data_IF_904517166488
#
_entry.id   IF_904517166488
#
_cell.length_a   1.000
_cell.length_b   1.000
_cell.length_c   1.000
_cell.angle_alpha   90.00
_cell.angle_beta   90.00
_cell.angle_gamma   90.00
#
_symmetry.space_group_name_H-M   'P 1'
#
loop_
_entity.id
_entity.type
_entity.pdbx_description
1 polymer ?
#
# COMPACT_ATOMS: atom_id res chain seq x y z
N UNK A 1 16.46 -14.66 -20.98
CA UNK A 1 15.35 -13.99 -21.47
C UNK A 1 14.18 -13.32 -20.50
N UNK A 2 14.16 -12.41 -20.80
CA UNK A 2 13.00 -11.99 -20.04
C UNK A 2 11.21 -12.24 -20.77
N UNK A 3 10.55 -12.48 -20.39
CA UNK A 3 9.20 -13.20 -20.13
C UNK A 3 8.75 -12.37 -20.33
N UNK A 4 8.05 -11.79 -22.20
CA UNK A 4 7.44 -11.31 -22.74
C UNK A 4 5.75 -11.05 -22.53
N UNK A 5 5.20 -11.61 -21.25
CA UNK A 5 3.99 -11.94 -20.42
C UNK A 5 3.77 -10.57 -19.32
N UNK A 6 2.46 -10.10 -19.89
CA UNK A 6 2.15 -9.16 -18.90
C UNK A 6 2.02 -9.83 -17.26
N UNK A 7 2.30 -9.02 -16.25
CA UNK A 7 2.87 -9.70 -15.01
C UNK A 7 2.29 -8.86 -13.74
N UNK A 8 2.09 -9.46 -12.29
CA UNK A 8 1.29 -8.89 -11.46
C UNK A 8 2.60 -9.13 -10.59
N UNK A 9 3.69 -8.21 -10.03
CA UNK A 9 4.54 -8.38 -9.25
C UNK A 9 3.70 -8.03 -7.36
N UNK A 10 3.44 -9.59 -6.43
CA UNK A 10 2.75 -9.06 -5.29
C UNK A 10 4.06 -9.58 -4.11
N UNK A 11 4.08 -8.68 -3.33
CA UNK A 11 4.48 -8.82 -1.97
C UNK A 11 3.86 -9.83 -0.86
N UNK A 12 4.02 -10.59 -0.34
CA UNK A 12 3.14 -11.27 0.35
C UNK A 12 3.83 -11.73 1.88
N UNK A 13 3.40 -11.56 3.21
CA UNK A 13 3.67 -11.41 4.49
C UNK A 13 3.00 -12.48 4.88
N UNK A 14 3.04 -13.76 5.11
CA UNK A 14 2.38 -15.32 5.67
C UNK A 14 2.72 -14.84 7.28
N UNK A 15 1.73 -14.68 8.32
CA UNK A 15 1.82 -15.26 9.57
C UNK A 15 1.51 -16.16 10.25
N UNK A 16 2.07 -16.98 10.90
CA UNK A 16 1.63 -18.07 11.71
C UNK A 16 1.07 -17.92 12.86
N UNK A 17 0.56 -19.33 13.29
CA UNK A 17 -0.35 -19.06 14.24
C UNK A 17 -1.21 -17.74 14.52
N UNK A 18 -1.86 -17.34 13.16
CA UNK A 18 -2.75 -16.79 13.29
C UNK A 18 -3.95 -16.97 12.50
N UNK A 19 -5.43 -15.84 13.00
CA UNK A 19 -6.43 -16.18 12.52
C UNK A 19 -7.17 -14.86 12.46
N UNK A 20 -7.29 -14.60 10.60
CA UNK A 20 -8.08 -13.37 10.59
C UNK A 20 -9.47 -13.02 10.43
N UNK A 21 -10.04 -14.92 9.67
CA UNK A 21 -11.45 -15.22 9.84
C UNK A 21 -11.71 -14.71 8.50
N UNK A 22 -10.45 -14.50 7.65
CA UNK A 22 -10.98 -13.77 5.48
C UNK A 22 -11.49 -12.35 6.21
N UNK A 23 -11.34 -11.78 7.67
CA UNK A 23 -11.32 -10.50 7.73
C UNK A 23 -10.03 -9.36 7.65
N UNK A 24 -10.13 -8.47 6.95
CA UNK A 24 -8.81 -7.42 7.33
C UNK A 24 -9.16 -5.56 7.11
N UNK A 25 -8.46 -5.06 7.06
CA UNK A 25 -8.54 -3.31 6.74
C UNK A 25 -7.78 -2.87 5.89
N UNK A 26 -8.48 -2.16 5.27
CA UNK A 26 -7.04 -1.01 4.10
C UNK A 26 -7.94 0.42 4.61
N UNK A 27 -6.87 1.32 4.17
CA UNK A 27 -7.16 2.63 4.64
C UNK A 27 -7.16 3.16 3.20
N UNK A 28 -8.75 3.88 2.85
CA UNK A 28 -8.65 4.42 1.19
C UNK A 28 -8.32 5.73 1.27
N UNK A 29 -8.26 6.78 2.10
CA UNK A 29 -7.90 7.59 2.20
C UNK A 29 -6.49 8.68 3.67
N UNK A 30 -5.87 7.49 3.76
CA UNK A 30 -4.81 8.00 5.01
C UNK A 30 -5.37 8.17 6.49
N UNK A 31 -6.52 8.23 6.58
CA UNK A 31 -7.49 8.83 7.61
C UNK A 31 -8.25 7.68 8.44
N UNK A 32 -8.53 6.93 7.75
CA UNK A 32 -9.95 5.54 8.46
C UNK A 32 -9.19 4.64 7.79
N UNK A 33 -9.17 3.28 8.63
CA UNK A 33 -9.13 1.90 8.11
C UNK A 33 -10.84 1.33 8.14
N UNK A 34 -11.11 0.80 6.81
CA UNK A 34 -12.04 0.42 6.70
C UNK A 34 -11.90 -1.69 6.26
N UNK A 35 -13.06 -1.52 6.96
CA UNK A 35 -13.15 -3.64 6.71
C UNK A 35 -13.67 -3.68 5.63
N UNK A 36 -12.83 -4.61 5.34
CA UNK A 36 -13.08 -5.88 4.00
C UNK A 36 -12.89 -6.95 4.36
N UNK A 37 -14.24 -7.66 3.97
CA UNK A 37 -14.03 -9.05 4.19
C UNK A 37 -14.00 -10.25 2.64
N UNK A 38 -13.17 -10.97 2.59
CA UNK A 38 -12.77 -11.64 1.58
C UNK A 38 -14.36 -12.01 0.89
N UNK A 39 -14.48 -12.12 -0.45
CA UNK A 39 -15.93 -12.00 -1.32
C UNK A 39 -17.30 -11.58 -0.63
N UNK A 40 -17.19 -10.81 -0.03
CA UNK A 40 -18.24 -10.40 0.75
C UNK A 40 -18.40 -8.45 0.36
N UNK A 41 -19.52 -8.17 -0.08
CA UNK A 41 -19.94 -6.71 0.15
C UNK A 41 -21.24 -6.11 0.96
N UNK A 42 -21.23 -5.72 1.98
CA UNK A 42 -21.87 -5.44 2.77
C UNK A 42 -23.53 -4.44 1.99
N UNK A 43 -22.83 -3.82 1.34
CA UNK A 43 -23.62 -2.68 0.66
C UNK A 43 -24.70 -3.35 -0.88
N UNK A 44 -24.23 -4.48 -1.19
CA UNK A 44 -24.74 -5.25 -2.53
C UNK A 44 -24.81 -6.51 -2.70
N UNK A 45 -25.65 -7.17 -3.25
CA UNK A 45 -25.20 -8.77 -3.17
C UNK A 45 -24.54 -9.14 -4.69
N UNK A 46 -23.28 -9.09 -4.20
CA UNK A 46 -22.53 -9.18 -4.67
C UNK A 46 -21.98 -10.72 -5.03
N UNK A 47 -22.16 -11.32 -6.48
CA UNK A 47 -21.34 -12.68 -7.05
C UNK A 47 -20.47 -12.09 -8.00
N UNK A 48 -19.01 -12.46 -7.23
CA UNK A 48 -17.67 -11.89 -7.83
C UNK A 48 -17.62 -13.49 -9.19
N UNK A 49 -17.44 -12.80 -10.22
CA UNK A 49 -16.95 -13.46 -11.26
C UNK A 49 -15.22 -13.73 -11.62
N UNK A 50 -14.75 -13.03 -10.51
CA UNK A 50 -13.69 -12.45 -10.52
C UNK A 50 -12.70 -12.43 -9.47
N UNK A 51 -12.82 -13.69 -8.07
CA UNK A 51 -12.52 -14.55 -7.30
C UNK A 51 -11.12 -13.42 -6.47
N UNK A 52 -10.43 -13.53 -7.42
CA UNK A 52 -9.01 -12.52 -7.10
C UNK A 52 -8.69 -11.47 -7.69
N UNK A 53 -8.73 -10.96 -8.63
CA UNK A 53 -9.08 -8.99 -8.47
C UNK A 53 -10.18 -8.62 -8.12
N UNK A 54 -11.21 -8.87 -7.76
CA UNK A 54 -12.42 -8.13 -6.79
C UNK A 54 -12.38 -7.87 -5.24
N UNK A 55 -11.05 -8.93 -4.75
CA UNK A 55 -10.85 -8.92 -3.44
C UNK A 55 -9.58 -7.54 -3.12
N UNK A 56 -9.11 -7.23 -4.34
CA UNK A 56 -8.11 -6.09 -4.01
C UNK A 56 -8.33 -4.43 -3.59
N UNK A 57 -8.34 -3.81 -2.67
CA UNK A 57 -8.51 -2.78 -2.26
C UNK A 57 -7.66 -1.75 -2.33
N UNK A 58 -8.09 -0.47 -2.79
CA UNK A 58 -6.52 0.34 -2.56
C UNK A 58 -6.08 0.51 -0.77
N UNK A 59 -4.85 0.42 -1.00
CA UNK A 59 -3.89 0.94 0.58
C UNK A 59 -3.08 1.37 0.03
N UNK A 60 -3.56 3.06 1.01
CA UNK A 60 -3.02 4.11 1.00
C UNK A 60 -1.31 4.02 1.56
N UNK A 61 -1.65 4.28 2.50
CA UNK A 61 -1.32 3.93 3.38
C UNK A 61 -0.65 2.90 4.09
N UNK A 62 -1.73 2.02 4.58
CA UNK A 62 -1.97 0.82 5.68
C UNK A 62 -3.18 -0.19 4.94
N UNK A 63 -2.67 -1.60 5.41
CA UNK A 63 -3.54 -2.52 5.25
C UNK A 63 -3.23 -3.29 6.93
N UNK A 64 -3.92 -4.24 7.38
CA UNK A 64 -3.73 -5.10 8.36
C UNK A 64 -4.72 -5.92 8.33
N UNK A 65 -4.36 -7.00 9.37
CA UNK A 65 -5.18 -8.12 9.55
C UNK A 65 -5.31 -8.16 11.24
N UNK A 66 -6.24 -8.72 11.79
CA UNK A 66 -6.50 -9.26 13.02
C UNK A 66 -6.86 -10.26 13.02
N UNK A 67 -6.17 -11.18 14.75
CA UNK A 67 -6.41 -12.34 15.16
C UNK A 67 -7.08 -11.98 16.55
N UNK A 68 -8.69 -12.09 16.13
CA UNK A 68 -9.23 -12.21 17.48
C UNK A 68 -9.19 -12.82 18.93
N UNK A 69 -8.55 -14.04 18.49
CA UNK A 69 -7.80 -15.36 19.46
C UNK A 69 -7.09 -14.68 20.56
N UNK A 70 -5.94 -13.99 19.96
CA UNK A 70 -4.82 -13.71 20.43
C UNK A 70 -4.74 -12.35 20.64
N UNK A 71 -5.97 -11.63 20.02
CA UNK A 71 -5.71 -9.78 20.47
C UNK A 71 -4.57 -9.22 19.10
N UNK A 72 -4.42 -9.89 18.56
CA UNK A 72 -2.79 -9.51 17.52
C UNK A 72 -3.41 -8.78 16.30
N UNK A 73 -2.66 -7.87 16.18
CA UNK A 73 -3.06 -7.14 14.58
C UNK A 73 -1.53 -7.35 13.99
N UNK A 74 -1.62 -7.19 12.86
CA UNK A 74 -0.63 -7.14 11.57
C UNK A 74 -1.04 -6.21 11.29
N UNK A 75 -0.19 -5.25 10.57
CA UNK A 75 -0.02 -4.11 10.11
C UNK A 75 1.14 -3.81 9.23
N UNK A 76 0.82 -3.50 7.69
CA UNK A 76 1.84 -3.40 6.96
C UNK A 76 1.65 -2.31 6.20
N UNK A 77 2.52 -1.14 6.63
CA UNK A 77 2.68 0.33 5.92
C UNK A 77 3.61 0.50 4.80
N UNK A 78 2.85 1.20 3.90
CA UNK A 78 3.63 1.32 2.43
C UNK A 78 3.75 2.61 2.02
N UNK A 79 4.97 3.01 1.41
CA UNK A 79 5.52 4.44 1.21
C UNK A 79 4.47 5.25 0.05
N UNK A 80 3.93 4.85 -0.76
CA UNK A 80 3.06 5.17 -1.81
C UNK A 80 1.60 3.91 -1.64
N UNK A 81 0.68 4.57 -2.73
CA UNK A 81 -0.55 3.73 -3.03
C UNK A 81 -0.33 2.64 -3.95
N UNK A 82 -1.02 1.78 -3.37
CA UNK A 82 -1.20 0.49 -3.87
C UNK A 82 -2.29 -0.62 -3.56
N UNK A 83 -2.22 -1.63 -4.60
CA UNK A 83 -3.43 -2.16 -4.13
C UNK A 83 -3.43 -3.88 -3.48
N UNK A 84 -3.89 -4.03 -2.50
CA UNK A 84 -3.73 -4.99 -1.61
C UNK A 84 -5.13 -5.71 -1.19
N UNK A 85 -4.71 -7.07 -0.37
CA UNK A 85 -5.78 -8.07 -0.27
C UNK A 85 -5.22 -8.77 0.89
N UNK A 86 -6.12 -9.54 1.87
CA UNK A 86 -5.18 -10.37 2.53
C UNK A 86 -6.54 -11.76 2.66
N UNK A 87 -5.57 -12.72 3.46
CA UNK A 87 -6.27 -14.18 2.94
C UNK A 87 -6.56 -14.83 1.41
N UNK A 88 -5.88 -13.96 0.59
CA UNK A 88 -6.75 -13.74 -0.94
C UNK A 88 -6.15 -15.82 -2.03
N UNK A 89 -4.65 -15.31 -1.67
CA UNK A 89 -3.48 -16.11 -1.84
C UNK A 89 -3.26 -17.57 -1.01
N UNK A 90 -2.97 -17.01 -0.02
CA UNK A 90 -3.01 -17.87 1.41
C UNK A 90 -3.29 -17.57 2.69
N UNK A 91 -3.92 -18.38 3.16
CA UNK A 91 -4.74 -17.93 4.66
C UNK A 91 -3.40 -17.38 5.37
N UNK A 92 -4.05 -16.41 6.34
CA UNK A 92 -2.84 -15.73 7.25
C UNK A 92 -1.82 -14.97 6.53
N UNK A 93 -2.46 -14.25 5.19
CA UNK A 93 -1.23 -13.27 4.65
C UNK A 93 -2.16 -12.56 4.44
N UNK A 94 -1.11 -10.95 4.24
CA UNK A 94 -1.38 -9.73 3.58
C UNK A 94 -0.43 -9.33 2.68
N UNK A 95 -1.11 -9.53 1.13
CA UNK A 95 -0.84 -9.28 -0.23
C UNK A 95 -0.59 -7.92 -0.64
N UNK A 96 0.23 -7.14 -1.50
CA UNK A 96 0.17 -6.05 -1.85
C UNK A 96 0.70 -6.08 -3.60
N UNK A 97 0.13 -5.53 -4.33
CA UNK A 97 0.80 -5.89 -5.49
C UNK A 97 2.11 -4.54 -5.75
N UNK A 98 2.79 -5.07 -5.87
CA UNK A 98 4.38 -4.06 -5.91
C UNK A 98 4.40 -3.14 -6.89
N UNK A 99 4.15 -3.77 -8.20
CA UNK A 99 3.96 -3.67 -9.76
C UNK A 99 3.43 -4.24 -10.35
N UNK A 100 2.63 -3.26 -11.58
CA UNK A 100 2.08 -4.24 -12.78
C UNK A 100 2.69 -4.16 -14.34
N UNK A 101 3.01 -5.15 -15.29
CA UNK A 101 3.27 -4.62 -16.18
C UNK A 101 2.57 -4.94 -16.91
N UNK A 102 1.84 -4.51 -17.86
CA UNK A 102 0.49 -5.06 -19.22
C UNK A 102 1.22 -4.88 -20.46
N UNK A 103 1.50 -5.63 -21.70
CA UNK A 103 1.66 -5.23 -22.54
C UNK A 103 0.22 -4.96 -23.48
N UNK A 104 -0.85 -5.45 -23.60
CA UNK A 104 -1.97 -4.14 -24.23
C UNK A 104 -2.26 -3.81 -23.46
N UNK A 105 -3.50 -2.47 -24.12
CA UNK A 105 -4.27 -1.91 -23.16
C UNK A 105 -5.68 -2.77 -23.30
N UNK A 106 -6.36 -2.49 -22.42
CA UNK A 106 -7.65 -2.60 -22.28
C UNK A 106 -8.76 -2.82 -23.13
N UNK A 107 -8.85 -1.57 -23.91
CA UNK A 107 -9.58 -1.03 -24.84
C UNK A 107 -11.12 -0.40 -23.72
N UNK A 108 -10.50 -0.44 -22.83
CA UNK A 108 -11.52 0.48 -21.96
C UNK A 108 -11.24 2.16 -21.87
N UNK A 109 -10.46 2.65 -22.23
CA UNK A 109 -10.44 4.08 -22.19
C UNK A 109 -8.70 4.81 -22.58
N UNK A 110 -8.07 4.76 -21.68
CA UNK A 110 -6.73 5.45 -22.52
C UNK A 110 -5.97 5.29 -23.20
N UNK A 111 -6.10 4.18 -23.78
CA UNK A 111 -5.59 3.35 -25.16
C UNK A 111 -4.14 3.12 -24.85
N UNK A 112 -3.32 2.83 -23.71
CA UNK A 112 -1.84 2.78 -23.50
C UNK A 112 -1.81 1.23 -22.39
N UNK A 113 -0.99 0.84 -22.78
CA UNK A 113 -0.52 -0.58 -21.97
C UNK A 113 0.60 0.06 -21.26
N UNK A 114 0.72 -0.27 -19.82
CA UNK A 114 1.49 -0.17 -18.70
C UNK A 114 2.88 -1.45 -19.21
N UNK A 115 3.64 -0.80 -19.83
CA UNK A 115 5.05 -1.25 -20.43
C UNK A 115 5.82 -0.39 -20.87
N UNK A 116 6.32 0.23 -20.01
CA UNK A 116 7.65 1.45 -19.82
C UNK A 116 8.67 0.81 -19.74
N UNK A 117 9.33 2.11 -20.43
CA UNK A 117 10.83 0.91 -20.03
C UNK A 117 11.92 2.21 -19.77
N UNK A 118 13.12 2.09 -19.40
CA UNK A 118 14.02 3.15 -18.96
C UNK A 118 14.91 3.59 -20.36
N UNK A 119 15.33 4.33 -20.64
CA UNK A 119 16.45 5.15 -21.98
C UNK A 119 16.97 3.60 -22.75
N UNK A 120 17.18 3.04 -22.03
CA UNK A 120 18.34 1.54 -22.34
C UNK A 120 17.14 0.52 -23.09
N UNK A 121 15.59 0.81 -22.44
CA UNK A 121 15.02 -0.59 -23.50
C UNK A 121 14.59 -1.52 -22.02
N UNK A 122 15.21 -1.37 -21.10
CA UNK A 122 15.41 -2.50 -19.53
C UNK A 122 13.50 -2.05 -19.20
N UNK A 123 12.65 -2.44 -18.42
CA UNK A 123 12.14 -2.55 -18.27
C UNK A 123 12.06 -1.80 -16.69
N UNK A 124 11.53 -0.58 -15.93
CA UNK A 124 11.22 0.25 -14.93
C UNK A 124 11.52 -0.77 -13.66
N UNK A 125 12.51 -0.06 -12.83
CA UNK A 125 13.13 -0.84 -11.46
C UNK A 125 12.25 -0.12 -11.09
N UNK A 126 11.49 -1.02 -9.75
CA UNK A 126 10.84 -0.20 -8.75
C UNK A 126 11.45 -0.75 -7.56
N UNK A 127 11.92 0.48 -6.47
CA UNK A 127 12.33 0.06 -5.03
C UNK A 127 11.13 0.88 -3.93
N UNK A 128 10.21 -0.48 -3.39
CA UNK A 128 9.55 -0.46 -2.73
C UNK A 128 10.14 -0.44 -1.25
N UNK A 129 9.72 0.23 -0.26
CA UNK A 129 9.66 0.13 1.45
C UNK A 129 8.09 -0.15 2.11
N UNK A 130 8.58 -0.67 3.06
CA UNK A 130 7.39 -1.64 3.65
C UNK A 130 7.36 -1.70 4.97
N UNK A 131 6.82 -1.22 6.04
CA UNK A 131 6.36 -1.20 7.65
C UNK A 131 6.41 -2.55 8.16
N UNK A 132 6.51 -3.51 8.66
CA UNK A 132 5.91 -4.20 9.39
C UNK A 132 5.34 -3.90 11.18
N UNK A 133 4.64 -4.12 11.21
CA UNK A 133 4.08 -3.73 12.94
C UNK A 133 3.13 -4.74 13.51
N UNK A 134 3.36 -5.39 14.61
CA UNK A 134 2.82 -6.14 15.17
C UNK A 134 2.34 -5.58 16.57
N UNK A 135 0.85 -5.46 16.95
CA UNK A 135 0.64 -4.67 18.27
C UNK A 135 -0.73 -5.92 19.09
N UNK A 136 -1.06 -5.46 20.09
CA UNK A 136 -2.23 -5.90 20.64
C UNK A 136 -2.97 -4.73 20.65
N UNK A 137 -4.20 -5.00 19.61
CA UNK A 137 -5.47 -3.63 19.29
C UNK A 137 -6.12 -3.62 20.09
N UNK A 138 -6.27 -3.99 21.54
CA UNK A 138 -7.15 -3.75 22.32
C UNK A 138 -6.34 -2.83 23.25
N UNK A 139 -5.26 -2.76 23.52
CA UNK A 139 -4.45 -2.10 24.02
C UNK A 139 -3.82 -0.88 23.48
N UNK A 140 -3.70 -0.98 22.02
CA UNK A 140 -2.35 -0.05 21.35
C UNK A 140 -3.51 0.41 20.41
N UNK A 141 -4.73 0.81 20.81
CA UNK A 141 -5.51 1.78 19.70
C UNK A 141 -5.19 2.26 19.04
N UNK A 142 -3.82 3.51 19.20
CA UNK A 142 -3.37 4.71 18.36
C UNK A 142 -2.36 4.60 18.01
N UNK A 143 -1.47 3.69 18.41
CA UNK A 143 -0.12 3.21 17.93
C UNK A 143 0.08 2.85 16.60
N UNK A 144 -1.05 2.48 15.85
CA UNK A 144 -1.00 2.13 14.78
C UNK A 144 -0.77 3.55 13.67
N UNK A 145 -1.95 4.38 14.29
CA UNK A 145 -2.13 5.84 13.40
C UNK A 145 -0.89 6.51 13.62
N UNK A 146 -0.04 6.37 15.12
CA UNK A 146 1.08 7.15 15.06
C UNK A 146 2.22 7.04 14.18
N UNK A 147 2.37 5.30 14.25
CA UNK A 147 3.60 4.74 13.03
C UNK A 147 2.89 5.60 11.76
N UNK A 148 2.12 5.10 11.32
CA UNK A 148 1.27 5.56 10.35
C UNK A 148 1.76 6.96 9.90
N UNK A 149 1.46 7.82 10.38
CA UNK A 149 1.71 9.12 10.56
C UNK A 149 3.08 9.28 10.42
N UNK A 150 4.36 8.84 10.89
CA UNK A 150 5.52 8.77 11.01
C UNK A 150 6.10 8.28 9.32
N UNK A 151 5.21 6.96 8.73
CA UNK A 151 5.92 6.91 7.53
C UNK A 151 5.41 7.71 6.57
N UNK A 152 4.14 8.11 7.11
CA UNK A 152 3.87 8.62 5.33
C UNK A 152 3.93 10.67 5.78
N UNK A 153 4.67 11.24 6.86
CA UNK A 153 5.32 12.67 7.07
C UNK A 153 6.01 12.80 7.79
N UNK A 154 7.50 12.05 7.06
CA UNK A 154 8.58 12.06 7.82
C UNK A 154 9.16 13.68 8.03
N UNK A 155 9.62 13.45 9.29
CA UNK A 155 10.38 15.10 9.46
C UNK A 155 11.51 15.79 8.18
N UNK A 156 11.05 16.75 7.89
CA UNK A 156 11.76 17.71 6.88
C UNK A 156 12.26 18.12 7.39
N UNK A 157 13.87 18.47 7.07
CA UNK A 157 14.88 19.36 7.14
C UNK A 157 15.33 20.45 6.24
N UNK A 158 14.87 21.18 6.48
CA UNK A 158 15.34 22.48 5.63
C UNK A 158 16.74 23.24 6.35
N UNK A 159 17.25 23.97 5.19
CA UNK A 159 18.50 25.20 5.57
C UNK A 159 18.37 26.49 4.96
N UNK A 160 17.73 27.30 5.40
CA UNK A 160 17.74 28.37 4.05
C UNK A 160 19.32 29.51 4.68
N UNK A 161 20.33 30.13 3.98
CA UNK A 161 20.95 30.77 4.24
C UNK A 161 20.58 32.08 3.97
N UNK A 162 20.74 32.83 4.71
CA UNK A 162 19.97 34.41 4.76
C UNK A 162 21.69 35.26 4.39
N UNK A 163 21.51 35.51 3.00
CA UNK A 163 22.04 36.60 2.26
C UNK A 163 21.57 38.00 2.81
N UNK A 164 22.56 38.43 3.70
CA UNK A 164 22.58 39.77 4.41
C UNK A 164 23.15 40.80 3.30
N UNK A 165 22.48 41.13 2.43
CA UNK A 165 23.47 42.33 1.58
C UNK A 165 23.54 43.22 2.72
N UNK A 166 24.97 43.68 2.67
CA UNK A 166 25.18 44.62 3.09
C UNK A 166 24.41 46.17 2.14
N UNK A 167 23.57 46.73 2.54
CA UNK A 167 23.34 47.87 1.57
C UNK A 167 23.74 48.90 2.74
N UNK A 168 25.38 49.39 2.50
CA UNK A 168 25.84 50.77 2.70
C UNK A 168 25.16 51.81 1.91
N UNK A 169 24.09 52.37 3.10
CA UNK A 169 23.44 53.43 2.83
C UNK A 169 24.69 54.74 2.43
N UNK A 170 25.01 54.89 1.42
CA UNK A 170 26.03 55.88 1.40
C UNK A 170 24.56 57.42 1.31
N UNK A 171 24.37 58.00 2.46
CA UNK A 171 24.02 59.22 2.51
C UNK A 171 25.10 60.51 2.07
N UNK A 172 24.81 61.01 0.84
CA UNK A 172 25.06 62.13 0.43
C UNK A 172 24.62 63.51 1.02
#
# INVERSE_FOLDING_TARGET
MADDQGKDVTVNWKMLDFEANSTFWTDSNGLEMQERILNYRPSWNWSGDQNISSNYYPVNSAIAMRDSSTSRQVTVMNERSQAGSADLSTKSSIEIIQNRRLLFDDSRGVGEALNETDALGYGMKVNARYWLEVLDFTKEKSQQRQQQLLVDQPLQLSFAFDYISNSTNTTQ
#
